data_IF_784385021332
#
_entry.id   IF_784385021332
#
_cell.length_a   1.000
_cell.length_b   1.000
_cell.length_c   1.000
_cell.angle_alpha   90.00
_cell.angle_beta   90.00
_cell.angle_gamma   90.00
#
_symmetry.space_group_name_H-M   'P 1'
#
loop_
_entity.id
_entity.type
_entity.pdbx_description
1 polymer ?
#
# COMPACT_ATOMS: atom_id res chain seq x y z
N UNK A 1 -3.10 27.82 1.14
CA UNK A 1 -3.80 27.34 1.05
C UNK A 1 -2.83 25.85 1.32
N UNK A 2 -3.21 25.17 1.79
CA UNK A 2 -2.31 23.60 1.87
C UNK A 2 -1.98 22.68 0.25
N UNK A 3 -1.23 23.07 -0.81
CA UNK A 3 -1.22 22.50 -1.73
C UNK A 3 -0.20 21.22 -1.47
N UNK A 4 0.05 20.55 -0.73
CA UNK A 4 0.41 19.17 -0.65
C UNK A 4 0.37 18.24 0.58
N UNK A 5 -1.39 18.08 0.73
CA UNK A 5 -1.99 17.14 1.68
C UNK A 5 -2.60 15.87 1.12
N UNK A 6 -2.01 14.66 1.74
CA UNK A 6 -2.83 13.16 1.59
C UNK A 6 -3.68 12.56 2.10
N UNK A 7 -3.70 11.82 1.75
CA UNK A 7 -5.00 10.86 2.92
C UNK A 7 -3.70 10.22 3.69
N UNK A 8 -4.13 9.92 4.89
CA UNK A 8 -3.50 9.14 5.92
C UNK A 8 -3.73 7.88 5.94
N UNK A 9 -3.77 6.93 7.37
CA UNK A 9 -4.23 5.97 7.70
C UNK A 9 -3.50 4.67 6.99
N UNK A 10 -2.12 5.33 5.94
CA UNK A 10 -1.31 3.99 5.27
C UNK A 10 -1.87 3.84 4.02
N UNK A 11 -3.37 4.63 3.84
CA UNK A 11 -3.70 5.27 1.92
C UNK A 11 -2.39 5.22 1.25
N UNK A 12 -0.86 6.03 0.98
CA UNK A 12 -0.36 6.06 0.23
C UNK A 12 0.40 4.93 -0.09
N UNK A 13 0.20 4.58 1.24
CA UNK A 13 1.59 3.42 1.59
C UNK A 13 0.90 1.91 0.62
N UNK A 14 -0.51 1.70 1.01
CA UNK A 14 -1.03 0.39 -0.06
C UNK A 14 -0.88 0.97 -1.55
N UNK A 15 -1.66 2.20 -2.27
CA UNK A 15 -1.61 2.54 -3.18
C UNK A 15 -0.19 2.22 -4.20
N UNK A 16 1.19 3.11 -3.01
CA UNK A 16 2.18 2.91 -3.98
C UNK A 16 2.58 1.78 -3.68
N UNK A 17 2.05 0.49 -2.94
CA UNK A 17 2.33 -0.92 -2.79
C UNK A 17 2.00 -1.36 -4.47
N UNK A 18 0.65 -1.45 -4.44
CA UNK A 18 -0.06 -1.64 -5.49
C UNK A 18 0.84 -1.23 -6.89
N UNK A 19 1.13 0.20 -7.20
CA UNK A 19 1.52 0.82 -8.67
C UNK A 19 2.72 0.25 -8.53
N UNK A 20 3.92 -0.02 -7.56
CA UNK A 20 4.95 -0.47 -7.50
C UNK A 20 4.96 -2.06 -8.04
N UNK A 21 4.39 -2.55 -7.44
CA UNK A 21 4.20 -4.33 -7.65
C UNK A 21 3.56 -4.06 -9.42
N UNK A 22 2.58 -3.15 -9.91
CA UNK A 22 2.39 -3.56 -11.39
C UNK A 22 3.50 -3.01 -12.16
N UNK A 23 4.29 -1.96 -11.45
CA UNK A 23 5.29 -1.22 -12.64
C UNK A 23 6.88 -2.54 -12.10
N UNK A 24 6.83 -3.25 -11.06
CA UNK A 24 7.92 -4.22 -11.08
C UNK A 24 7.69 -5.31 -12.11
N UNK A 25 6.29 -5.64 -12.57
CA UNK A 25 5.49 -6.97 -13.58
C UNK A 25 6.47 -5.87 -15.34
N UNK A 26 6.86 -4.87 -15.57
CA UNK A 26 7.36 -4.18 -16.65
C UNK A 26 8.73 -4.65 -16.39
N UNK A 27 9.50 -4.77 -15.39
CA UNK A 27 10.69 -4.81 -15.30
C UNK A 27 11.36 -6.14 -15.82
N UNK A 28 12.45 -6.56 -15.77
CA UNK A 28 13.43 -7.73 -15.90
C UNK A 28 14.41 -7.77 -14.79
N UNK A 29 15.08 -9.32 -14.78
CA UNK A 29 15.85 -9.70 -13.46
C UNK A 29 15.54 -8.89 -12.12
N UNK A 30 16.87 -8.64 -11.98
CA UNK A 30 16.96 -8.06 -10.49
C UNK A 30 16.14 -6.65 -9.84
N UNK A 31 16.33 -6.11 -11.12
CA UNK A 31 14.87 -4.82 -10.61
C UNK A 31 13.52 -4.93 -10.48
N UNK A 32 13.31 -6.29 -11.18
CA UNK A 32 11.57 -6.44 -11.05
C UNK A 32 11.56 -7.21 -9.52
N UNK A 33 12.64 -7.81 -9.47
CA UNK A 33 12.41 -8.28 -7.22
C UNK A 33 12.92 -6.92 -6.70
N UNK A 34 13.60 -6.23 -6.60
CA UNK A 34 13.98 -5.12 -5.93
C UNK A 34 12.95 -4.53 -5.93
N UNK A 35 11.98 -3.99 -6.90
CA UNK A 35 10.98 -2.80 -6.67
C UNK A 35 9.75 -3.39 -5.93
N UNK A 36 9.45 -4.63 -6.38
CA UNK A 36 8.60 -5.40 -5.50
C UNK A 36 8.36 -5.97 -4.03
N UNK A 37 10.09 -6.06 -3.74
CA UNK A 37 10.69 -6.10 -2.37
C UNK A 37 9.87 -4.69 -1.24
N UNK A 38 10.57 -3.54 -1.92
CA UNK A 38 10.01 -2.57 -1.74
C UNK A 38 8.76 -2.04 -1.65
N UNK A 39 7.95 -2.10 -2.58
CA UNK A 39 6.56 -2.35 -2.74
C UNK A 39 5.32 -2.99 -1.46
N UNK A 40 6.15 -4.50 -1.33
CA UNK A 40 5.72 -5.22 -0.39
C UNK A 40 5.96 -4.89 1.23
N UNK A 41 7.26 -3.91 1.33
CA UNK A 41 7.73 -3.49 2.48
C UNK A 41 6.77 -2.54 3.05
N UNK A 42 6.47 -1.82 2.47
CA UNK A 42 5.39 -0.80 2.22
C UNK A 42 3.55 -0.94 3.09
N UNK A 43 3.84 -2.30 3.22
CA UNK A 43 2.65 -2.37 3.66
C UNK A 43 2.89 -2.65 5.39
N UNK A 44 3.97 -3.21 6.00
CA UNK A 44 4.08 -2.81 7.14
C UNK A 44 3.56 -1.76 7.77
N UNK A 45 3.47 -0.35 7.59
CA UNK A 45 2.86 0.44 7.75
C UNK A 45 1.20 0.21 8.22
N UNK A 46 0.38 0.33 6.90
CA UNK A 46 -0.94 -0.27 7.33
C UNK A 46 -1.43 -1.12 8.25
N UNK A 47 -0.58 -2.25 8.01
CA UNK A 47 -0.08 -4.00 9.16
C UNK A 47 -0.13 -2.95 10.67
N UNK A 48 1.05 -2.12 11.08
CA UNK A 48 1.37 -1.72 12.21
C UNK A 48 0.02 -0.79 12.48
N UNK A 49 -0.37 -0.24 12.00
CA UNK A 49 -1.87 0.72 12.17
C UNK A 49 -2.98 -0.10 12.45
N UNK A 50 -3.42 -1.27 11.93
CA UNK A 50 -4.36 -1.87 12.17
C UNK A 50 -4.27 -2.79 13.14
N UNK A 51 -2.92 -3.67 13.81
CA UNK A 51 -2.67 -3.87 15.09
C UNK A 51 -3.13 -2.87 15.94
N UNK A 52 -2.25 -1.74 15.98
CA UNK A 52 -2.48 -0.99 17.36
C UNK A 52 -3.70 -0.31 17.17
N UNK A 53 -4.25 -0.69 16.14
CA UNK A 53 -6.24 -0.06 16.75
C UNK A 53 -6.89 -1.37 16.78
N UNK A 54 -6.13 -2.40 16.94
CA UNK A 54 -6.95 -3.92 17.60
C UNK A 54 -7.57 -4.65 16.09
N UNK A 55 -7.26 -4.35 15.09
CA UNK A 55 -7.70 -4.80 14.04
C UNK A 55 -7.06 -5.78 13.74
N UNK A 56 -7.20 -7.18 12.76
CA UNK A 56 -6.19 -8.06 12.26
C UNK A 56 -6.02 -7.80 11.23
N UNK A 57 -4.33 -7.20 11.31
CA UNK A 57 -3.58 -6.79 10.35
C UNK A 57 -3.61 -7.54 8.57
N UNK A 58 -3.90 -8.62 8.68
CA UNK A 58 -3.89 -9.06 7.25
C UNK A 58 -5.30 -9.05 6.56
N UNK A 59 -5.99 -9.06 7.21
CA UNK A 59 -7.66 -8.88 6.88
C UNK A 59 -7.89 -7.18 6.66
N UNK A 60 -7.11 -6.40 7.05
CA UNK A 60 -7.30 -4.88 6.97
C UNK A 60 -6.74 -4.32 5.47
N UNK A 61 -5.45 -4.95 5.68
CA UNK A 61 -4.45 -4.71 4.28
C UNK A 61 -4.75 -5.00 3.49
N UNK A 62 -5.99 -6.59 3.07
CA UNK A 62 -6.54 -7.62 2.05
C UNK A 62 -7.31 -6.41 1.43
N UNK A 63 -8.28 -6.14 2.85
CA UNK A 63 -9.36 -5.29 2.13
C UNK A 63 -8.96 -3.94 1.50
N UNK A 64 -7.41 -3.36 2.21
CA UNK A 64 -7.39 -1.94 1.39
C UNK A 64 -6.79 -2.08 0.53
N UNK A 65 -6.10 -3.35 -0.15
CA UNK A 65 -5.42 -3.68 -1.50
C UNK A 65 -7.03 -3.77 -2.37
N UNK A 66 -7.93 -4.41 -2.09
CA UNK A 66 -9.35 -4.45 -2.85
C UNK A 66 -9.60 -3.41 -3.11
N UNK A 67 -9.58 -2.38 -2.30
CA UNK A 67 -10.46 -1.24 -2.52
C UNK A 67 -9.57 0.09 -2.93
N UNK A 68 -8.46 -0.48 -3.23
CA UNK A 68 -6.98 0.62 -3.94
C UNK A 68 -7.21 -0.06 -5.40
N UNK A 69 -7.35 -1.69 -5.65
CA UNK A 69 -7.24 -2.21 -6.58
C UNK A 69 -8.91 -1.51 -7.27
N UNK A 70 -9.53 -1.48 -6.94
CA UNK A 70 -11.18 -0.59 -6.97
C UNK A 70 -11.20 0.47 -7.77
N UNK A 71 -10.16 1.51 -7.28
CA UNK A 71 -10.06 3.18 -7.37
C UNK A 71 -10.22 3.74 -5.89
N UNK A 72 -10.36 3.46 -5.38
CA UNK A 72 -10.53 3.72 -3.74
C UNK A 72 -8.83 3.84 -2.88
N UNK A 73 -8.56 5.39 -3.92
CA UNK A 73 -7.06 5.17 -3.63
C UNK A 73 -6.67 6.09 -2.45
N UNK A 74 -8.01 6.63 -1.62
CA UNK A 74 -7.42 7.39 -0.60
C UNK A 74 -8.00 6.50 0.72
N UNK A 75 -8.25 5.55 0.59
CA UNK A 75 -9.09 4.60 1.49
C UNK A 75 -7.56 3.88 2.86
N UNK A 76 -7.70 4.35 3.71
CA UNK A 76 -6.96 4.09 4.78
C UNK A 76 -7.95 3.53 6.32
N UNK A 77 -6.98 2.90 7.18
CA UNK A 77 -7.48 2.30 8.44
C UNK A 77 -8.23 3.39 8.85
#
# INVERSE_FOLDING_TARGET
ALRALIAGGGAPEIELALRLNEYARTLKGMESYCVRAYGDALEVIPSTLAENAGLNPISTVTELRNRHAQGEKTAGI
#
